data_IF_205571235781
#
_entry.id   IF_205571235781
#
_cell.length_a   1.000
_cell.length_b   1.000
_cell.length_c   1.000
_cell.angle_alpha   90.00
_cell.angle_beta   90.00
_cell.angle_gamma   90.00
#
_symmetry.space_group_name_H-M   'P 1'
#
loop_
_entity.id
_entity.type
_entity.pdbx_description
1 polymer ?
2 polymer ?
3 non-polymer ?
4 water ?
#
# COMPACT_ATOMS: atom_id res chain seq x y z
N UNK A 6 -2.13 -15.98 -12.15
CA UNK A 6 -2.75 -15.26 -10.99
C UNK A 6 -4.25 -14.95 -11.05
N UNK A 7 -4.90 -15.14 -9.91
CA UNK A 7 -6.35 -15.06 -9.87
C UNK A 7 -6.72 -13.57 -9.81
N UNK A 8 -7.86 -13.21 -10.39
CA UNK A 8 -8.40 -11.86 -10.28
C UNK A 8 -8.62 -11.47 -8.80
N UNK A 9 -7.86 -10.48 -8.32
CA UNK A 9 -7.96 -10.00 -6.93
C UNK A 9 -9.39 -9.76 -6.46
N UNK A 10 -10.22 -9.10 -7.25
CA UNK A 10 -11.54 -8.66 -6.78
C UNK A 10 -12.39 -9.86 -6.38
N UNK A 11 -12.09 -10.96 -7.04
CA UNK A 11 -12.84 -12.17 -6.77
C UNK A 11 -12.41 -12.83 -5.46
N UNK A 12 -11.43 -12.29 -4.76
CA UNK A 12 -10.97 -12.99 -3.58
C UNK A 12 -11.53 -12.31 -2.35
N UNK A 13 -12.13 -11.14 -2.53
CA UNK A 13 -12.61 -10.47 -1.35
C UNK A 13 -13.54 -11.35 -0.52
N UNK A 14 -14.45 -12.06 -1.17
CA UNK A 14 -15.53 -12.57 -0.34
C UNK A 14 -15.14 -13.85 0.39
N UNK A 15 -13.96 -14.40 0.08
CA UNK A 15 -13.34 -15.44 0.90
C UNK A 15 -12.11 -14.90 1.66
N UNK A 16 -11.97 -13.59 1.82
CA UNK A 16 -10.82 -13.04 2.54
C UNK A 16 -11.19 -12.52 3.95
N UNK A 17 -10.46 -12.99 4.96
CA UNK A 17 -10.40 -12.34 6.27
C UNK A 17 -10.04 -10.88 6.18
N UNK A 18 -10.24 -10.12 7.26
CA UNK A 18 -9.90 -8.70 7.24
C UNK A 18 -8.42 -8.48 6.94
N UNK A 19 -7.62 -9.46 7.32
CA UNK A 19 -6.20 -9.25 7.12
C UNK A 19 -5.82 -9.56 5.66
N UNK A 20 -6.35 -10.67 5.14
CA UNK A 20 -6.21 -10.97 3.73
C UNK A 20 -6.71 -9.82 2.86
N UNK A 21 -7.74 -9.10 3.30
CA UNK A 21 -8.20 -7.96 2.52
C UNK A 21 -7.15 -6.87 2.46
N UNK A 22 -6.42 -6.67 3.56
CA UNK A 22 -5.36 -5.66 3.59
C UNK A 22 -4.23 -6.09 2.68
N UNK A 23 -3.90 -7.38 2.70
CA UNK A 23 -2.83 -7.83 1.83
C UNK A 23 -3.21 -7.69 0.33
N UNK A 24 -4.44 -8.10 -0.03
CA UNK A 24 -4.95 -7.99 -1.40
C UNK A 24 -4.81 -6.55 -1.88
N UNK A 25 -5.16 -5.58 -1.03
CA UNK A 25 -4.95 -4.18 -1.38
C UNK A 25 -3.45 -3.91 -1.58
N UNK A 26 -2.56 -4.49 -0.79
CA UNK A 26 -1.14 -4.23 -1.05
C UNK A 26 -0.70 -4.81 -2.39
N UNK A 27 -1.14 -6.04 -2.66
CA UNK A 27 -0.87 -6.80 -3.88
C UNK A 27 -1.26 -5.96 -5.09
N UNK A 28 -2.42 -5.33 -4.99
CA UNK A 28 -2.95 -4.55 -6.09
C UNK A 28 -2.13 -3.27 -6.22
N UNK A 29 -1.85 -2.61 -5.10
CA UNK A 29 -1.02 -1.41 -5.11
C UNK A 29 0.37 -1.74 -5.65
N UNK A 30 0.95 -2.87 -5.28
CA UNK A 30 2.29 -3.15 -5.77
C UNK A 30 2.21 -3.39 -7.29
N UNK A 31 1.21 -4.14 -7.75
CA UNK A 31 1.07 -4.42 -9.18
C UNK A 31 0.91 -3.17 -10.06
N UNK A 32 0.04 -2.26 -9.64
CA UNK A 32 -0.09 -0.97 -10.28
C UNK A 32 1.16 -0.11 -10.24
N UNK A 33 1.85 -0.14 -9.10
CA UNK A 33 3.06 0.65 -8.96
C UNK A 33 4.10 0.03 -9.89
N UNK A 34 4.21 -1.30 -9.93
CA UNK A 34 5.17 -1.93 -10.83
C UNK A 34 4.89 -1.51 -12.28
N UNK A 35 3.62 -1.39 -12.65
CA UNK A 35 3.31 -1.13 -14.04
C UNK A 35 3.69 0.31 -14.36
N UNK A 36 3.38 1.24 -13.45
CA UNK A 36 3.69 2.65 -13.65
C UNK A 36 5.21 2.86 -13.80
N UNK A 37 5.99 2.13 -13.02
CA UNK A 37 7.44 2.17 -13.14
C UNK A 37 7.90 1.58 -14.47
N UNK A 38 7.26 0.49 -14.90
CA UNK A 38 7.68 -0.17 -16.14
C UNK A 38 7.52 0.74 -17.34
N UNK A 39 6.49 1.58 -17.33
CA UNK A 39 6.15 2.43 -18.48
C UNK A 39 6.50 3.91 -18.24
N UNK A 40 7.25 4.21 -17.18
CA UNK A 40 7.56 5.59 -16.79
C UNK A 40 8.30 6.33 -17.92
N UNK A 41 9.21 5.65 -18.61
CA UNK A 41 9.98 6.27 -19.67
C UNK A 41 9.24 6.35 -21.01
N UNK A 42 8.01 5.84 -21.08
CA UNK A 42 7.36 5.67 -22.36
C UNK A 42 6.22 6.67 -22.48
N UNK A 43 6.16 7.56 -21.52
CA UNK A 43 5.02 8.43 -21.35
C UNK A 43 4.85 9.49 -22.46
N UNK A 44 5.83 9.62 -23.35
CA UNK A 44 5.51 10.35 -24.60
C UNK A 44 4.55 9.70 -25.63
N UNK A 45 4.34 8.38 -25.57
CA UNK A 45 3.18 7.74 -26.20
C UNK A 45 1.85 8.02 -25.50
N UNK A 46 0.81 8.39 -26.25
CA UNK A 46 -0.44 8.83 -25.64
C UNK A 46 -1.02 7.82 -24.64
N UNK A 47 -0.95 6.55 -25.01
CA UNK A 47 -1.64 5.50 -24.30
C UNK A 47 -0.82 5.19 -23.05
N UNK A 48 0.49 5.28 -23.19
CA UNK A 48 1.34 4.91 -22.09
C UNK A 48 1.23 5.92 -20.96
N UNK A 49 1.10 7.20 -21.30
CA UNK A 49 0.77 8.20 -20.32
C UNK A 49 -0.62 8.12 -19.67
N UNK A 50 -1.60 7.68 -20.44
CA UNK A 50 -2.93 7.38 -19.93
C UNK A 50 -2.81 6.24 -18.94
N UNK A 51 -2.26 5.12 -19.38
CA UNK A 51 -2.01 4.01 -18.48
C UNK A 51 -1.25 4.46 -17.19
N UNK A 52 -0.20 5.25 -17.32
CA UNK A 52 0.66 5.61 -16.20
C UNK A 52 -0.08 6.36 -15.09
N UNK A 53 -0.90 7.31 -15.51
CA UNK A 53 -1.70 8.11 -14.60
C UNK A 53 -2.83 7.31 -13.97
N UNK A 54 -3.46 6.43 -14.73
CA UNK A 54 -4.48 5.53 -14.18
C UNK A 54 -3.90 4.73 -13.03
N UNK A 55 -2.69 4.23 -13.26
CA UNK A 55 -2.03 3.37 -12.28
C UNK A 55 -1.55 4.14 -11.04
N UNK A 56 -0.92 5.31 -11.20
CA UNK A 56 -0.55 6.15 -10.05
C UNK A 56 -1.83 6.49 -9.27
N UNK A 57 -2.92 6.80 -9.95
CA UNK A 57 -4.18 7.07 -9.28
C UNK A 57 -4.70 5.91 -8.43
N UNK A 58 -4.63 4.68 -8.96
CA UNK A 58 -5.09 3.54 -8.19
C UNK A 58 -4.22 3.37 -6.95
N UNK A 59 -2.91 3.58 -7.11
CA UNK A 59 -1.95 3.34 -6.03
C UNK A 59 -2.29 4.40 -4.99
N UNK A 60 -2.54 5.61 -5.45
CA UNK A 60 -2.96 6.66 -4.54
C UNK A 60 -4.25 6.31 -3.79
N UNK A 61 -5.27 5.89 -4.53
CA UNK A 61 -6.59 5.60 -3.98
C UNK A 61 -6.48 4.48 -2.93
N UNK A 62 -5.64 3.48 -3.21
CA UNK A 62 -5.52 2.35 -2.29
C UNK A 62 -4.76 2.76 -1.03
N UNK A 63 -3.63 3.44 -1.21
CA UNK A 63 -2.83 3.92 -0.10
C UNK A 63 -3.69 4.91 0.70
N UNK A 64 -4.40 5.81 0.04
CA UNK A 64 -5.29 6.64 0.83
C UNK A 64 -6.45 5.91 1.51
N UNK A 65 -6.78 4.71 1.04
CA UNK A 65 -7.83 3.95 1.71
C UNK A 65 -7.22 3.32 2.97
N UNK A 66 -6.04 2.74 2.81
CA UNK A 66 -5.38 2.08 3.90
C UNK A 66 -5.13 3.07 5.07
N UNK A 67 -4.83 4.32 4.76
CA UNK A 67 -4.64 5.35 5.77
C UNK A 67 -5.95 5.63 6.51
N UNK A 68 -7.04 5.69 5.76
CA UNK A 68 -8.36 5.94 6.32
C UNK A 68 -8.85 4.78 7.18
N UNK A 69 -8.21 3.62 7.11
CA UNK A 69 -8.64 2.47 7.89
C UNK A 69 -7.85 2.44 9.21
N UNK A 70 -6.93 3.39 9.40
CA UNK A 70 -6.04 3.35 10.57
C UNK A 70 -6.81 3.64 11.86
N UNK A 71 -6.75 2.71 12.81
CA UNK A 71 -7.34 2.96 14.14
C UNK A 71 -6.27 3.55 15.09
N UNK A 72 -6.30 4.87 15.30
CA UNK A 72 -5.24 5.52 16.07
C UNK A 72 -5.39 5.29 17.57
N UNK A 73 -6.64 5.20 18.04
CA UNK A 73 -6.97 4.70 19.36
C UNK A 73 -6.24 3.39 19.68
N UNK A 74 -6.61 2.25 19.10
CA UNK A 74 -5.96 1.02 19.53
C UNK A 74 -4.71 0.66 18.77
N UNK A 75 -4.41 1.45 17.75
CA UNK A 75 -3.36 1.06 16.84
C UNK A 75 -2.05 1.50 17.44
N UNK A 76 -2.15 2.63 18.14
CA UNK A 76 -1.10 3.14 19.01
C UNK A 76 -0.06 3.71 18.07
N UNK A 77 1.10 3.06 18.02
CA UNK A 77 2.33 3.60 17.45
C UNK A 77 2.56 3.03 16.05
N UNK A 78 2.31 1.73 15.88
CA UNK A 78 2.02 1.13 14.59
C UNK A 78 1.07 1.94 13.72
N UNK A 79 -0.10 2.27 14.25
CA UNK A 79 -0.94 3.24 13.55
C UNK A 79 -0.23 4.53 13.13
N UNK A 80 0.58 5.09 14.03
CA UNK A 80 1.10 6.44 13.83
C UNK A 80 2.22 6.39 12.77
N UNK A 81 3.00 5.32 12.84
CA UNK A 81 4.07 5.13 11.89
C UNK A 81 3.49 4.85 10.50
N UNK A 82 2.72 3.77 10.32
CA UNK A 82 1.78 3.64 9.20
C UNK A 82 1.20 4.93 8.66
N UNK A 83 0.61 5.77 9.50
CA UNK A 83 0.07 7.01 8.95
C UNK A 83 1.17 7.88 8.33
N UNK A 84 2.34 7.79 8.94
CA UNK A 84 3.46 8.63 8.55
C UNK A 84 4.03 8.16 7.21
N UNK A 85 4.22 6.85 7.07
CA UNK A 85 4.64 6.28 5.80
C UNK A 85 3.60 6.53 4.70
N UNK A 86 2.31 6.39 4.97
CA UNK A 86 1.31 6.54 3.90
C UNK A 86 1.26 7.98 3.44
N UNK A 87 1.41 8.91 4.37
CA UNK A 87 1.33 10.32 4.01
C UNK A 87 2.48 10.72 3.10
N UNK A 88 3.67 10.20 3.39
CA UNK A 88 4.81 10.43 2.52
C UNK A 88 4.57 9.86 1.12
N UNK A 89 4.19 8.59 1.03
CA UNK A 89 3.73 8.04 -0.24
C UNK A 89 2.70 8.94 -0.89
N UNK A 90 1.63 9.27 -0.18
CA UNK A 90 0.60 10.04 -0.87
C UNK A 90 1.16 11.35 -1.42
N UNK A 91 2.05 11.96 -0.64
CA UNK A 91 2.60 13.27 -0.98
C UNK A 91 3.57 13.19 -2.14
N UNK A 92 4.37 12.13 -2.19
CA UNK A 92 5.17 11.83 -3.37
C UNK A 92 4.32 11.61 -4.62
N UNK A 93 3.27 10.81 -4.49
CA UNK A 93 2.52 10.39 -5.66
C UNK A 93 1.89 11.60 -6.34
N UNK A 94 1.56 12.65 -5.61
CA UNK A 94 1.04 13.85 -6.27
C UNK A 94 2.06 14.87 -6.80
N UNK A 95 3.34 14.65 -6.51
CA UNK A 95 4.42 15.45 -7.09
C UNK A 95 4.34 15.37 -8.62
N UNK A 96 3.82 16.44 -9.22
CA UNK A 96 4.26 16.94 -10.52
C UNK A 96 5.59 16.45 -11.10
N UNK A 97 6.65 16.40 -10.30
CA UNK A 97 7.98 16.09 -10.83
C UNK A 97 8.61 14.87 -10.17
N UNK A 98 7.80 14.02 -9.54
CA UNK A 98 8.23 12.71 -9.04
C UNK A 98 9.06 11.98 -10.09
N UNK A 99 10.03 11.17 -9.63
CA UNK A 99 11.04 10.53 -10.45
C UNK A 99 10.83 9.02 -10.44
N UNK A 100 11.43 8.33 -11.40
CA UNK A 100 11.35 6.89 -11.39
C UNK A 100 11.87 6.30 -10.08
N UNK A 101 13.01 6.79 -9.59
CA UNK A 101 13.64 6.20 -8.40
C UNK A 101 12.76 6.38 -7.18
N UNK A 102 12.08 7.51 -7.08
CA UNK A 102 11.15 7.70 -5.97
C UNK A 102 10.11 6.56 -5.92
N UNK A 103 9.54 6.23 -7.08
CA UNK A 103 8.49 5.23 -7.24
C UNK A 103 9.04 3.87 -6.91
N UNK A 104 10.29 3.64 -7.31
CA UNK A 104 10.98 2.42 -6.91
C UNK A 104 11.12 2.27 -5.40
N UNK A 105 11.25 3.37 -4.68
CA UNK A 105 11.51 3.21 -3.26
C UNK A 105 10.17 2.96 -2.57
N UNK A 106 9.14 3.73 -2.94
CA UNK A 106 7.77 3.34 -2.60
C UNK A 106 7.47 1.86 -2.85
N UNK A 107 7.95 1.34 -3.97
CA UNK A 107 7.60 -0.01 -4.30
C UNK A 107 8.25 -0.89 -3.24
N UNK A 108 9.51 -0.58 -2.91
CA UNK A 108 10.31 -1.31 -1.92
C UNK A 108 9.65 -1.31 -0.54
N UNK A 109 9.10 -0.17 -0.14
CA UNK A 109 8.36 -0.01 1.10
C UNK A 109 7.09 -0.86 1.10
N UNK A 110 6.24 -0.65 0.09
CA UNK A 110 5.04 -1.48 -0.05
C UNK A 110 5.39 -2.94 -0.01
N UNK A 111 6.48 -3.39 -0.64
CA UNK A 111 6.77 -4.82 -0.55
C UNK A 111 7.25 -5.32 0.81
N UNK A 112 7.92 -4.46 1.58
CA UNK A 112 8.47 -4.84 2.89
C UNK A 112 7.28 -4.90 3.85
N UNK A 113 6.45 -3.87 3.80
CA UNK A 113 5.21 -3.84 4.56
C UNK A 113 4.28 -5.01 4.22
N UNK A 114 4.18 -5.38 2.94
CA UNK A 114 3.25 -6.44 2.58
C UNK A 114 3.75 -7.72 3.21
N UNK A 115 5.07 -7.88 3.31
CA UNK A 115 5.64 -9.14 3.78
C UNK A 115 5.49 -9.36 5.30
N UNK A 116 5.67 -8.29 6.07
CA UNK A 116 5.18 -8.11 7.43
C UNK A 116 3.72 -8.55 7.63
N UNK A 117 2.78 -7.88 6.97
CA UNK A 117 1.37 -8.32 6.92
C UNK A 117 1.21 -9.79 6.68
N UNK A 118 1.94 -10.31 5.70
CA UNK A 118 1.95 -11.76 5.48
C UNK A 118 2.46 -12.63 6.62
N UNK A 119 3.49 -12.15 7.32
CA UNK A 119 4.03 -12.89 8.45
C UNK A 119 2.94 -12.90 9.52
N UNK A 120 2.35 -11.74 9.79
CA UNK A 120 1.23 -11.71 10.71
C UNK A 120 0.11 -12.68 10.30
N UNK A 121 -0.10 -12.90 9.00
CA UNK A 121 -1.17 -13.74 8.49
C UNK A 121 -0.94 -15.20 8.86
N UNK A 122 0.31 -15.63 8.75
CA UNK A 122 0.61 -17.04 9.00
C UNK A 122 0.72 -17.34 10.49
N UNK A 123 0.94 -16.33 11.32
CA UNK A 123 0.77 -16.46 12.77
C UNK A 123 -0.68 -16.57 13.24
N UNK A 124 -1.64 -16.28 12.36
CA UNK A 124 -3.06 -16.26 12.70
C UNK A 124 -3.79 -17.51 12.21
N UNK B 16 12.70 12.50 2.21
CA UNK B 16 11.29 12.07 2.51
C UNK B 16 10.99 10.59 2.22
N UNK B 17 11.02 10.22 0.95
CA UNK B 17 10.82 8.82 0.65
C UNK B 17 11.91 7.96 1.27
N UNK B 18 13.12 8.53 1.34
CA UNK B 18 14.21 8.04 2.18
C UNK B 18 13.87 7.94 3.66
N UNK B 19 13.23 8.97 4.19
CA UNK B 19 12.65 8.91 5.53
C UNK B 19 11.62 7.79 5.81
N UNK B 20 10.52 7.81 5.05
CA UNK B 20 9.59 6.69 4.92
C UNK B 20 10.32 5.38 4.81
N UNK B 21 11.34 5.32 3.96
CA UNK B 21 12.08 4.07 3.88
C UNK B 21 12.69 3.60 5.22
N UNK B 22 13.17 4.56 6.01
CA UNK B 22 13.87 4.27 7.26
C UNK B 22 12.88 3.84 8.33
N UNK B 23 11.83 4.66 8.49
CA UNK B 23 10.60 4.22 9.15
C UNK B 23 10.21 2.75 8.99
N UNK B 24 10.29 2.26 7.75
CA UNK B 24 9.62 1.04 7.31
C UNK B 24 10.47 -0.10 7.79
N UNK B 25 11.78 0.15 7.80
CA UNK B 25 12.71 -0.87 8.30
C UNK B 25 12.46 -1.17 9.79
N UNK B 26 11.93 -0.18 10.51
CA UNK B 26 11.49 -0.26 11.91
C UNK B 26 10.05 -0.79 12.03
N UNK B 27 9.10 0.00 11.51
CA UNK B 27 7.68 -0.39 11.41
C UNK B 27 7.35 -1.82 11.01
N UNK B 28 8.13 -2.40 10.10
CA UNK B 28 7.86 -3.77 9.71
C UNK B 28 8.15 -4.70 10.87
N UNK B 29 8.95 -4.18 11.81
CA UNK B 29 9.37 -4.97 12.97
C UNK B 29 8.32 -4.79 14.04
N UNK B 30 7.86 -3.56 14.28
CA UNK B 30 6.65 -3.31 15.08
C UNK B 30 5.52 -4.30 14.77
N UNK B 31 5.15 -4.41 13.48
CA UNK B 31 4.07 -5.29 13.03
C UNK B 31 4.41 -6.74 13.27
N UNK B 32 5.62 -7.13 12.90
CA UNK B 32 6.03 -8.52 13.09
C UNK B 32 5.92 -8.90 14.57
N UNK B 33 6.12 -7.93 15.46
CA UNK B 33 6.43 -8.17 16.86
C UNK B 33 5.23 -7.81 17.73
N UNK B 34 4.45 -6.82 17.29
CA UNK B 34 3.15 -6.53 17.87
C UNK B 34 1.98 -6.82 16.94
N UNK B 35 1.95 -8.05 16.44
CA UNK B 35 0.87 -8.54 15.59
C UNK B 35 -0.49 -8.00 15.98
N UNK B 36 -0.88 -8.34 17.21
CA UNK B 36 -2.21 -8.08 17.72
C UNK B 36 -2.60 -6.63 17.60
N UNK B 37 -1.69 -5.73 17.92
CA UNK B 37 -1.93 -4.31 17.73
C UNK B 37 -1.84 -3.88 16.25
N UNK B 38 -1.00 -4.57 15.46
CA UNK B 38 -0.90 -4.28 14.01
C UNK B 38 -2.29 -4.41 13.35
N UNK B 39 -2.91 -5.56 13.60
CA UNK B 39 -4.28 -5.81 13.18
C UNK B 39 -5.38 -4.85 13.61
N UNK B 40 -5.34 -4.38 14.85
CA UNK B 40 -6.33 -3.42 15.30
C UNK B 40 -6.01 -2.13 14.57
N UNK B 41 -4.72 -1.94 14.28
CA UNK B 41 -4.32 -0.69 13.64
C UNK B 41 -4.99 -0.59 12.27
N UNK B 42 -4.81 -1.65 11.48
CA UNK B 42 -4.89 -1.60 10.03
C UNK B 42 -6.08 -2.39 9.47
N UNK B 43 -6.43 -3.54 10.05
CA UNK B 43 -7.45 -4.40 9.47
C UNK B 43 -8.88 -3.93 9.74
N UNK B 44 -9.22 -2.75 9.26
CA UNK B 44 -10.52 -2.18 9.53
C UNK B 44 -11.24 -1.85 8.22
N UNK B 45 -10.93 -2.63 7.17
CA UNK B 45 -11.42 -2.31 5.80
C UNK B 45 -12.92 -2.53 5.69
N UNK B 46 -13.62 -1.61 5.03
CA UNK B 46 -15.02 -1.89 4.64
C UNK B 46 -15.00 -2.69 3.34
N UNK B 47 -15.58 -3.89 3.38
CA UNK B 47 -15.52 -4.84 2.26
C UNK B 47 -15.88 -4.27 0.87
N UNK B 48 -16.91 -3.42 0.78
CA UNK B 48 -17.21 -2.82 -0.51
C UNK B 48 -16.13 -1.90 -1.06
N UNK B 49 -15.44 -1.14 -0.21
CA UNK B 49 -14.34 -0.30 -0.68
C UNK B 49 -13.26 -1.18 -1.30
N UNK B 50 -13.02 -2.33 -0.67
CA UNK B 50 -11.88 -3.18 -1.05
C UNK B 50 -12.20 -3.72 -2.45
N UNK B 51 -13.38 -4.31 -2.58
CA UNK B 51 -13.96 -4.69 -3.85
C UNK B 51 -13.81 -3.62 -4.95
N UNK B 52 -14.16 -2.36 -4.70
CA UNK B 52 -13.93 -1.30 -5.67
C UNK B 52 -12.45 -1.10 -5.99
N UNK B 53 -11.57 -1.07 -4.98
CA UNK B 53 -10.15 -0.77 -5.21
C UNK B 53 -9.51 -1.94 -5.91
N UNK B 54 -10.20 -3.08 -5.96
CA UNK B 54 -9.60 -4.24 -6.61
C UNK B 54 -10.05 -4.56 -8.06
N UNK B 55 -10.94 -3.75 -8.64
CA UNK B 55 -11.25 -3.77 -10.08
C UNK B 55 -10.09 -3.87 -11.09
X LIG C 1 -10.35 5.29 -22.23
X LIG C 1 -11.32 5.37 -21.08
X LIG C 1 -10.83 4.35 -23.30
X LIG C 1 -10.21 6.69 -22.81
X LIG C 1 -9.02 4.76 -21.76
X LIG D 1 4.04 -3.21 -22.91
X LIG D 1 2.60 -2.78 -22.93
X LIG D 1 4.64 -2.93 -24.26
X LIG D 1 4.81 -2.41 -21.86
X LIG D 1 4.19 -4.68 -22.66
#
# INVERSE_FOLDING_TARGET
MRNIAEAYFQNQVETATPLEQIILLYDKAIECLERAIEIYDQVNELEKRKEFVENIDRVYDIISALKSFLDHEKGKEIAKNLDTIYTIILNTLVKVDKTKEELQKILEILKDLREAWEEVKKKVHHHHHH
AVAKDNTDNAESIIRNVDFAKEMTEFTKYQIRMQSGVAMLAQANALPQLVLQLLR
PO4 P O1 O2 O3 O4
PO4 P O1 O2 O3 O4
#
